data_IF_333998014467
#
_entry.id   IF_333998014467
#
_cell.length_a   1.000
_cell.length_b   1.000
_cell.length_c   1.000
_cell.angle_alpha   90.00
_cell.angle_beta   90.00
_cell.angle_gamma   90.00
#
_symmetry.space_group_name_H-M   'P 1'
#
loop_
_entity.id
_entity.type
_entity.pdbx_description
1 polymer ?
#
# COMPACT_ATOMS: atom_id res chain seq x y z
N UNK A 1 -66.03 22.52 -8.80
CA UNK A 1 -65.37 21.75 -9.15
C UNK A 1 -64.59 22.61 -8.90
N UNK A 2 -63.53 22.37 -7.72
CA UNK A 2 -62.14 23.29 -6.99
C UNK A 2 -61.61 24.04 -8.50
N UNK A 3 -61.34 25.45 -8.41
CA UNK A 3 -60.42 26.20 -7.58
C UNK A 3 -58.73 26.12 -7.48
N UNK A 4 -58.25 26.79 -8.22
CA UNK A 4 -56.85 27.54 -7.54
C UNK A 4 -55.15 27.07 -7.86
N UNK A 5 -54.75 28.36 -8.59
CA UNK A 5 -53.25 28.40 -7.34
C UNK A 5 -52.28 27.83 -8.76
N UNK A 6 -51.49 28.69 -8.50
CA UNK A 6 -50.40 29.89 -8.30
C UNK A 6 -49.35 30.71 -9.26
N UNK A 7 -50.05 31.94 -9.46
CA UNK A 7 -49.79 33.36 -9.59
C UNK A 7 -47.92 33.05 -9.19
N UNK A 8 -47.55 33.91 -10.29
CA UNK A 8 -45.71 34.41 -10.06
C UNK A 8 -46.29 35.64 -9.31
N UNK A 9 -46.50 35.70 -7.88
CA UNK A 9 -46.29 37.38 -7.51
C UNK A 9 -44.80 38.14 -7.60
N UNK A 10 -45.07 39.02 -8.48
CA UNK A 10 -43.65 39.89 -8.62
C UNK A 10 -43.54 40.86 -7.20
N UNK A 11 -43.07 41.01 -6.08
CA UNK A 11 -43.16 41.91 -4.94
C UNK A 11 -41.99 42.70 -6.01
N UNK A 12 -41.77 43.85 -6.34
CA UNK A 12 -41.06 44.74 -5.69
C UNK A 12 -40.67 45.62 -4.12
N UNK A 13 -39.15 46.16 -4.32
CA UNK A 13 -38.27 46.61 -3.42
C UNK A 13 -37.55 45.44 -2.46
N UNK A 14 -36.41 45.95 -2.96
CA UNK A 14 -34.91 45.15 -1.90
C UNK A 14 -34.16 45.87 -2.32
N UNK A 15 -33.25 47.06 -1.95
CA UNK A 15 -31.99 47.68 -2.09
C UNK A 15 -31.07 46.95 -1.11
N UNK A 16 -30.54 46.49 -1.61
CA UNK A 16 -29.99 44.98 -0.66
C UNK A 16 -28.62 44.75 -1.48
N UNK A 17 -27.45 45.69 -1.46
CA UNK A 17 -25.83 45.47 -1.66
C UNK A 17 -25.57 44.75 -2.62
N UNK A 18 -25.30 44.81 -4.00
CA UNK A 18 -24.78 44.28 -5.41
C UNK A 18 -23.00 43.57 -4.51
N UNK A 19 -22.81 42.89 -3.24
CA UNK A 19 -21.64 42.02 -3.21
C UNK A 19 -21.69 41.07 -4.64
N UNK A 20 -20.69 41.63 -5.34
CA UNK A 20 -20.46 40.26 -6.30
C UNK A 20 -20.01 38.91 -5.86
N UNK A 21 -20.91 38.53 -5.52
CA UNK A 21 -20.59 36.76 -5.28
C UNK A 21 -19.93 36.43 -6.47
N UNK A 22 -18.84 36.27 -6.80
CA UNK A 22 -17.91 35.55 -7.97
C UNK A 22 -18.83 34.08 -7.89
N UNK A 23 -19.75 34.02 -9.12
CA UNK A 23 -20.35 32.55 -8.81
C UNK A 23 -19.30 31.56 -9.41
N UNK A 24 -18.86 31.12 -8.12
CA UNK A 24 -17.80 29.65 -8.66
C UNK A 24 -18.54 28.95 -9.67
N UNK A 25 -17.73 28.85 -10.85
CA UNK A 25 -18.46 27.54 -11.76
C UNK A 25 -17.48 26.60 -11.51
N UNK A 26 -19.28 25.53 -10.77
CA UNK A 26 -18.58 24.12 -10.22
C UNK A 26 -19.76 23.36 -11.12
N UNK A 27 -18.79 22.39 -11.70
CA UNK A 27 -19.00 21.79 -12.73
C UNK A 27 -19.03 20.03 -12.31
N UNK A 28 -20.21 19.34 -12.22
CA UNK A 28 -20.15 18.36 -11.42
C UNK A 28 -20.04 16.69 -12.55
N UNK A 29 -19.00 16.10 -12.23
CA UNK A 29 -18.16 14.94 -12.30
C UNK A 29 -18.94 13.83 -12.11
N UNK A 30 -20.00 12.79 -12.90
CA UNK A 30 -20.31 11.62 -12.63
C UNK A 30 -19.57 10.54 -12.45
N UNK A 31 -19.36 9.47 -11.38
CA UNK A 31 -18.75 8.20 -11.63
C UNK A 31 -18.44 7.95 -13.08
N UNK A 32 -17.11 7.99 -13.83
CA UNK A 32 -16.85 8.11 -15.03
C UNK A 32 -15.54 7.18 -15.17
N UNK A 33 -15.12 6.85 -16.20
CA UNK A 33 -13.81 5.72 -16.90
C UNK A 33 -13.38 6.61 -17.88
N UNK A 34 -11.79 6.98 -17.61
CA UNK A 34 -10.65 7.55 -18.19
C UNK A 34 -9.73 6.75 -17.85
N UNK A 35 -8.95 6.89 -19.46
CA UNK A 35 -7.55 6.18 -19.60
C UNK A 35 -6.55 7.30 -19.34
N UNK A 36 -5.71 6.33 -18.08
CA UNK A 36 -4.38 7.35 -17.99
C UNK A 36 -2.99 6.47 -18.02
N UNK A 37 -2.18 7.08 -17.75
CA UNK A 37 -0.88 6.54 -17.56
C UNK A 37 -0.51 6.92 -16.54
N UNK A 38 0.35 5.30 -15.48
CA UNK A 38 1.27 5.94 -14.55
C UNK A 38 2.61 6.11 -14.58
N UNK A 39 2.76 7.41 -14.48
CA UNK A 39 4.02 8.49 -14.81
C UNK A 39 5.57 7.77 -13.63
N UNK A 40 5.27 7.52 -12.59
CA UNK A 40 6.20 6.88 -11.80
C UNK A 40 6.19 5.47 -11.53
N UNK A 41 7.18 4.78 -11.69
CA UNK A 41 7.01 3.01 -11.23
C UNK A 41 6.64 3.42 -9.48
N UNK A 42 6.39 2.45 -8.87
CA UNK A 42 5.85 2.67 -7.67
C UNK A 42 6.37 1.07 -6.79
N UNK A 43 7.23 0.90 -6.09
CA UNK A 43 7.54 -0.21 -4.85
C UNK A 43 6.12 -0.36 -3.88
N UNK A 44 5.62 -0.90 -3.83
CA UNK A 44 3.84 -0.57 -2.69
C UNK A 44 4.57 -1.75 -1.53
N UNK A 45 4.51 -1.33 -0.64
CA UNK A 45 4.85 -2.37 0.88
C UNK A 45 3.63 -3.02 0.63
N UNK A 46 4.09 -4.35 1.62
CA UNK A 46 2.54 -5.11 1.38
C UNK A 46 2.55 -5.26 2.99
N UNK A 47 0.88 -5.33 3.02
CA UNK A 47 0.28 -5.20 4.66
C UNK A 47 0.53 -6.68 5.34
N UNK A 48 2.03 -6.63 6.30
CA UNK A 48 2.21 -7.84 7.52
C UNK A 48 2.30 -6.70 8.88
N UNK A 49 1.35 -7.38 9.55
CA UNK A 49 1.38 -6.76 10.98
C UNK A 49 0.28 -5.80 11.21
N UNK A 50 -0.49 -5.04 10.36
CA UNK A 50 -1.67 -4.15 10.39
C UNK A 50 -1.19 -2.49 10.28
N UNK A 51 0.30 -2.53 10.17
CA UNK A 51 0.37 -0.48 9.66
C UNK A 51 1.01 -0.94 8.40
N UNK A 52 0.42 -0.53 7.13
CA UNK A 52 0.80 0.10 6.07
C UNK A 52 0.63 1.87 5.38
N UNK A 53 2.15 2.23 5.28
CA UNK A 53 1.96 3.58 4.85
C UNK A 53 1.59 3.44 3.16
N UNK A 54 0.43 3.79 2.78
CA UNK A 54 0.06 3.95 1.19
C UNK A 54 1.74 4.67 0.50
N UNK A 55 1.80 4.04 -0.17
CA UNK A 55 2.77 4.75 -1.50
C UNK A 55 1.99 5.43 -2.21
N UNK A 56 2.33 7.18 -2.93
CA UNK A 56 1.89 8.04 -3.56
C UNK A 56 2.10 7.31 -5.06
N UNK A 57 1.26 7.92 -5.89
CA UNK A 57 1.60 7.16 -7.24
C UNK A 57 0.90 8.61 -8.20
N UNK A 58 1.45 8.64 -9.27
CA UNK A 58 0.73 9.42 -10.22
C UNK A 58 0.56 9.42 -11.70
N UNK A 59 -0.67 9.58 -11.66
CA UNK A 59 -1.33 9.00 -13.30
C UNK A 59 -1.29 10.58 -13.92
N UNK A 60 -1.07 10.52 -15.36
CA UNK A 60 -1.79 11.49 -15.89
C UNK A 60 -2.82 10.86 -16.76
N UNK A 61 -4.14 11.52 -17.16
CA UNK A 61 -4.77 11.30 -18.19
C UNK A 61 -4.72 11.21 -19.97
N UNK A 62 -4.68 10.23 -20.27
CA UNK A 62 -4.19 10.57 -21.69
C UNK A 62 -5.32 10.98 -22.60
N UNK A 63 -6.78 10.41 -22.36
CA UNK A 63 -7.81 10.62 -23.21
C UNK A 63 -9.17 11.34 -22.41
N UNK A 64 -10.17 11.90 -23.17
CA UNK A 64 -11.39 12.21 -22.37
C UNK A 64 -12.01 11.11 -21.37
N UNK A 65 -12.63 11.80 -20.37
CA UNK A 65 -13.58 10.64 -19.06
C UNK A 65 -14.46 10.44 -20.42
N UNK A 66 -15.34 9.26 -19.87
CA UNK A 66 -16.23 8.82 -20.51
C UNK A 66 -17.31 8.53 -19.51
N UNK A 67 -18.41 9.60 -18.91
CA UNK A 67 -19.52 9.66 -18.60
C UNK A 67 -20.49 8.72 -18.76
N UNK A 68 -21.76 8.38 -17.99
CA UNK A 68 -22.89 8.23 -17.95
C UNK A 68 -23.30 7.94 -19.55
N UNK A 69 -24.09 7.69 -20.39
CA UNK A 69 -24.64 8.03 -21.24
C UNK A 69 -23.80 8.41 -22.85
N UNK A 70 -22.30 7.98 -22.38
CA UNK A 70 -21.11 8.08 -23.66
C UNK A 70 -20.69 9.63 -23.86
N UNK A 71 -21.36 10.32 -22.70
CA UNK A 71 -20.76 12.12 -22.74
C UNK A 71 -19.83 12.20 -22.46
N UNK A 72 -18.64 12.89 -22.94
CA UNK A 72 -17.48 12.93 -22.94
C UNK A 72 -17.16 14.05 -22.40
N UNK A 73 -16.01 14.28 -21.03
CA UNK A 73 -15.72 15.60 -20.66
C UNK A 73 -13.87 15.71 -20.98
N UNK A 74 -13.45 16.63 -21.06
CA UNK A 74 -12.12 16.77 -21.04
C UNK A 74 -11.48 16.79 -20.17
N UNK A 75 -10.84 15.94 -19.33
CA UNK A 75 -10.42 15.99 -18.59
C UNK A 75 -8.75 15.53 -18.79
N UNK A 76 -8.22 15.37 -20.41
CA UNK A 76 -6.81 15.27 -20.92
C UNK A 76 -5.46 16.07 -20.42
N UNK A 77 -4.82 15.16 -20.08
CA UNK A 77 -3.18 16.03 -19.55
C UNK A 77 -3.86 16.16 -18.11
N UNK A 78 -4.66 16.35 -17.26
CA UNK A 78 -4.91 16.04 -16.15
C UNK A 78 -4.03 15.16 -15.20
N UNK A 79 -3.41 15.53 -13.88
CA UNK A 79 -3.07 14.50 -13.28
C UNK A 79 -3.75 14.26 -11.82
N UNK A 80 -3.93 13.02 -11.52
CA UNK A 80 -4.06 12.16 -10.69
C UNK A 80 -3.43 11.25 -9.71
N UNK A 81 -3.52 11.84 -7.97
CA UNK A 81 -2.77 11.14 -7.33
C UNK A 81 -3.77 10.25 -6.97
N UNK A 82 -2.85 9.10 -6.50
CA UNK A 82 -3.70 7.84 -5.82
C UNK A 82 -2.67 7.00 -4.80
N UNK A 83 -3.15 6.36 -3.97
CA UNK A 83 -2.39 5.78 -2.99
C UNK A 83 -2.42 4.34 -3.53
N UNK A 84 -0.94 4.05 -3.25
CA UNK A 84 -1.13 2.20 -3.83
C UNK A 84 -0.59 1.14 -2.01
N UNK A 85 -1.27 0.38 -2.14
CA UNK A 85 -0.48 -0.63 -0.75
C UNK A 85 -0.81 -2.29 -2.02
N UNK A 86 0.38 -2.58 -1.17
CA UNK A 86 0.45 -3.61 -1.88
C UNK A 86 -0.28 -5.41 -1.25
N UNK A 87 -0.94 -6.10 -1.76
CA UNK A 87 -1.66 -7.27 -1.46
C UNK A 87 -0.67 -8.68 -2.02
N UNK A 88 0.03 -9.12 -1.50
CA UNK A 88 1.08 -10.30 -1.95
C UNK A 88 -0.30 -11.86 -2.01
N UNK A 89 -1.41 -11.63 -1.66
CA UNK A 89 -2.03 -12.41 -1.85
C UNK A 89 -3.06 -12.67 -3.50
N UNK A 90 -2.63 -11.34 -3.54
CA UNK A 90 -3.24 -11.49 -4.91
C UNK A 90 -2.26 -11.05 -6.25
N UNK A 91 -0.67 -10.69 -5.42
CA UNK A 91 -0.08 -10.04 -6.33
C UNK A 91 -0.24 -8.72 -7.22
N UNK A 92 -1.47 -7.94 -6.30
CA UNK A 92 -1.64 -6.53 -6.60
C UNK A 92 -1.71 -5.60 -5.96
N UNK A 93 -1.19 -4.32 -6.16
CA UNK A 93 -1.41 -3.02 -5.66
C UNK A 93 -2.51 -2.38 -5.30
N UNK A 94 -3.76 -2.64 -4.59
CA UNK A 94 -4.84 -1.68 -4.07
C UNK A 94 -4.43 -0.28 -4.40
N UNK A 95 -5.32 0.41 -5.32
CA UNK A 95 -4.63 1.57 -5.89
C UNK A 95 -6.31 2.36 -5.35
N UNK A 96 -5.99 3.91 -4.58
CA UNK A 96 -7.04 4.97 -4.24
C UNK A 96 -6.84 5.55 -4.53
N UNK A 97 -7.54 6.51 -5.79
CA UNK A 97 -7.06 7.65 -6.37
C UNK A 97 -7.64 8.89 -4.61
N UNK A 98 -6.88 9.95 -4.81
CA UNK A 98 -6.97 10.96 -3.45
C UNK A 98 -7.35 12.22 -4.55
N UNK A 99 -6.72 12.80 -5.10
CA UNK A 99 -6.93 13.82 -5.90
C UNK A 99 -6.68 14.27 -7.43
N UNK A 100 -7.56 14.92 -8.02
CA UNK A 100 -7.38 15.24 -9.56
C UNK A 100 -7.00 16.55 -9.88
N UNK A 101 -6.36 17.06 -10.07
CA UNK A 101 -5.51 18.03 -10.74
C UNK A 101 -5.64 18.79 -12.42
N UNK A 102 -6.36 19.39 -12.45
CA UNK A 102 -6.11 19.98 -13.94
C UNK A 102 -5.61 21.57 -13.98
N UNK A 103 -5.01 21.96 -14.81
CA UNK A 103 -4.94 23.13 -15.08
C UNK A 103 -4.81 23.81 -16.51
N UNK A 104 -5.71 24.65 -16.73
CA UNK A 104 -5.93 25.56 -18.30
C UNK A 104 -4.28 25.65 -18.84
N UNK A 105 -4.35 25.42 -19.71
CA UNK A 105 -3.05 26.19 -20.86
C UNK A 105 -2.79 27.51 -20.43
N UNK A 106 -3.46 28.46 -20.08
CA UNK A 106 -3.58 29.79 -20.29
C UNK A 106 -3.38 29.96 -18.54
N UNK A 107 -3.19 28.79 -17.24
CA UNK A 107 -3.11 28.93 -15.95
C UNK A 107 -4.65 29.47 -15.25
N UNK A 108 -5.30 30.58 -16.34
CA UNK A 108 -6.09 31.28 -15.26
C UNK A 108 -7.37 30.23 -14.87
N UNK A 109 -7.49 29.03 -14.48
CA UNK A 109 -7.92 28.32 -14.44
C UNK A 109 -7.06 26.91 -13.57
N UNK A 110 -7.89 26.73 -12.18
CA UNK A 110 -7.31 25.47 -11.39
C UNK A 110 -8.50 24.78 -10.85
N UNK A 111 -8.62 22.96 -11.31
CA UNK A 111 -9.42 22.22 -10.57
C UNK A 111 -8.38 21.44 -9.67
N UNK A 112 -8.59 21.42 -8.30
CA UNK A 112 -7.95 20.14 -7.58
C UNK A 112 -9.03 20.44 -6.64
N UNK A 113 -9.53 18.93 -6.89
CA UNK A 113 -10.28 18.20 -5.93
C UNK A 113 -10.34 16.98 -5.62
N UNK A 114 -10.79 16.34 -4.29
CA UNK A 114 -10.82 15.11 -3.42
C UNK A 114 -11.97 13.90 -4.88
N UNK A 115 -11.02 13.04 -5.19
CA UNK A 115 -12.15 12.33 -5.89
C UNK A 115 -11.71 10.51 -4.91
N UNK A 116 -13.00 9.80 -5.55
CA UNK A 116 -12.96 8.40 -4.62
C UNK A 116 -12.97 7.29 -6.20
N UNK A 117 -11.86 6.83 -6.33
CA UNK A 117 -11.95 5.49 -7.24
C UNK A 117 -11.06 4.19 -7.15
N UNK A 118 -10.96 3.70 -7.68
CA UNK A 118 -9.95 2.57 -7.86
C UNK A 118 -9.32 3.04 -9.25
N UNK A 119 -7.74 2.08 -9.67
CA UNK A 119 -7.49 1.84 -10.76
C UNK A 119 -8.11 0.39 -11.52
N UNK A 120 -8.40 0.13 -12.90
CA UNK A 120 -8.68 -1.14 -13.17
C UNK A 120 -6.92 -1.43 -14.33
N UNK A 121 -5.98 -2.51 -14.11
CA UNK A 121 -4.88 -2.84 -15.29
C UNK A 121 -5.54 -3.04 -16.45
N UNK A 122 -4.58 -3.05 -17.51
CA UNK A 122 -4.25 -3.03 -18.48
C UNK A 122 -5.17 -4.84 -18.77
N UNK A 123 -5.19 -5.62 -18.02
CA UNK A 123 -5.93 -6.65 -17.96
C UNK A 123 -7.35 -6.80 -17.90
N UNK A 124 -7.94 -5.53 -17.91
CA UNK A 124 -9.68 -5.59 -16.88
C UNK A 124 -9.46 -6.15 -15.52
N UNK A 125 -8.76 -6.21 -14.66
CA UNK A 125 -8.89 -6.39 -13.68
C UNK A 125 -8.88 -5.27 -12.42
N UNK A 126 -9.29 -5.00 -11.26
CA UNK A 126 -9.50 -4.07 -10.49
C UNK A 126 -7.38 -4.43 -9.33
N UNK A 127 -7.04 -2.90 -9.56
CA UNK A 127 -5.89 -2.86 -9.14
C UNK A 127 -4.53 -3.03 -9.93
N UNK A 128 -3.42 -2.79 -9.72
CA UNK A 128 -2.20 -2.41 -10.12
C UNK A 128 -1.71 -4.38 -10.23
N UNK A 129 -1.77 -5.01 -11.43
CA UNK A 129 -0.81 -6.02 -11.29
C UNK A 129 1.10 -5.62 -11.01
N UNK A 130 0.73 -6.16 -9.62
CA UNK A 130 2.71 -5.85 -9.36
C UNK A 130 3.67 -7.71 -9.31
N UNK A 131 4.81 -7.04 -9.68
CA UNK A 131 5.78 -8.12 -9.11
C UNK A 131 6.35 -8.54 -8.00
N UNK A 132 6.26 -9.47 -6.99
CA UNK A 132 6.50 -9.72 -5.71
C UNK A 132 7.96 -9.60 -6.26
N UNK A 133 8.85 -8.82 -5.33
CA UNK A 133 10.11 -9.11 -4.97
C UNK A 133 10.31 -9.09 -3.10
N UNK A 134 10.76 -9.86 -3.24
CA UNK A 134 11.32 -10.71 -1.73
C UNK A 134 12.42 -10.34 -1.44
N UNK A 135 12.52 -9.43 -0.29
CA UNK A 135 14.32 -9.22 -0.26
C UNK A 135 14.96 -9.88 0.85
N UNK A 136 13.87 -10.88 1.87
CA UNK A 136 14.15 -11.47 2.97
C UNK A 136 15.12 -12.83 2.74
N UNK A 137 15.48 -13.42 1.47
CA UNK A 137 16.27 -14.80 1.02
C UNK A 137 17.50 -14.65 1.84
N UNK A 138 18.14 -13.86 1.50
CA UNK A 138 19.73 -13.99 2.12
C UNK A 138 19.57 -13.71 3.87
N UNK A 139 18.43 -13.33 4.17
CA UNK A 139 18.42 -13.71 5.43
C UNK A 139 17.97 -14.90 6.27
N UNK A 140 16.71 -15.52 5.52
CA UNK A 140 16.33 -16.60 5.79
C UNK A 140 17.48 -17.55 5.35
N UNK A 141 18.23 -17.88 4.64
CA UNK A 141 18.62 -18.64 4.65
C UNK A 141 20.17 -19.00 5.91
N UNK A 142 20.44 -17.42 5.99
CA UNK A 142 21.63 -17.34 7.13
C UNK A 142 20.67 -17.86 8.51
N UNK A 143 19.18 -17.34 8.88
CA UNK A 143 18.51 -18.33 9.94
C UNK A 143 18.77 -19.64 10.26
N UNK A 144 18.20 -20.16 8.63
CA UNK A 144 18.65 -21.90 8.59
C UNK A 144 19.80 -21.97 8.82
N UNK A 145 20.77 -21.71 8.35
CA UNK A 145 22.32 -21.97 8.78
C UNK A 145 22.92 -21.91 9.99
N UNK A 146 22.23 -20.79 10.59
CA UNK A 146 22.34 -20.66 12.13
C UNK A 146 21.56 -21.77 12.80
N UNK A 147 19.84 -22.11 12.57
CA UNK A 147 19.32 -23.09 13.16
C UNK A 147 20.28 -24.86 13.10
N UNK A 148 20.50 -24.92 11.72
CA UNK A 148 21.45 -26.44 11.56
C UNK A 148 22.80 -25.96 12.64
N UNK A 149 23.42 -25.19 13.12
CA UNK A 149 24.31 -24.94 13.81
C UNK A 149 24.06 -25.02 15.20
N UNK A 150 22.96 -24.82 15.19
CA UNK A 150 22.16 -24.73 16.85
C UNK A 150 22.05 -26.12 17.12
N UNK A 151 21.21 -26.94 16.35
CA UNK A 151 20.65 -28.37 16.52
C UNK A 151 22.04 -28.87 17.05
N UNK A 152 22.70 -29.38 16.03
CA UNK A 152 24.50 -29.81 16.05
C UNK A 152 25.26 -29.86 17.17
N UNK A 153 25.16 -28.28 17.56
CA UNK A 153 25.63 -28.14 18.87
C UNK A 153 24.51 -28.69 20.34
N UNK A 154 23.32 -28.30 19.65
CA UNK A 154 22.67 -29.07 20.57
C UNK A 154 22.99 -30.87 20.99
N UNK A 155 23.10 -31.13 19.92
CA UNK A 155 23.17 -32.88 19.88
C UNK A 155 24.84 -32.88 20.63
N UNK A 156 25.64 -31.86 20.00
CA UNK A 156 26.68 -32.79 21.07
C UNK A 156 26.88 -32.46 22.58
N UNK A 157 25.85 -31.37 22.67
CA UNK A 157 25.38 -30.86 24.18
C UNK A 157 24.82 -32.33 24.94
N UNK A 158 24.23 -32.95 24.15
CA UNK A 158 23.36 -33.84 24.83
C UNK A 158 24.05 -35.58 24.75
N UNK A 159 25.10 -35.57 23.84
CA UNK A 159 26.78 -36.32 24.05
C UNK A 159 27.01 -36.06 25.36
N UNK A 160 26.81 -34.99 26.14
CA UNK A 160 27.62 -34.93 27.37
C UNK A 160 27.00 -35.72 28.51
N UNK A 161 25.87 -36.14 28.08
CA UNK A 161 24.73 -37.05 29.39
C UNK A 161 24.79 -38.28 29.16
N UNK A 162 25.03 -39.30 29.80
CA UNK A 162 24.89 -40.90 29.98
C UNK A 162 23.44 -40.79 30.52
N UNK A 163 22.58 -41.69 29.91
CA UNK A 163 21.42 -42.28 30.35
C UNK A 163 21.81 -43.18 30.82
N UNK A 164 21.26 -43.49 31.76
CA UNK A 164 21.22 -44.56 32.89
C UNK A 164 19.48 -45.07 33.40
N UNK A 165 19.00 -46.40 32.32
CA UNK A 165 18.14 -46.83 32.58
C UNK A 165 18.08 -48.34 33.76
N UNK A 166 17.46 -48.13 34.71
CA UNK A 166 17.17 -48.61 35.81
C UNK A 166 15.45 -49.90 35.76
N UNK A 167 16.57 -50.97 35.62
CA UNK A 167 15.11 -52.08 34.98
C UNK A 167 14.33 -52.20 36.33
N UNK A 168 14.37 -52.34 37.42
CA UNK A 168 14.44 -52.06 38.33
C UNK A 168 12.89 -51.26 39.30
N UNK A 169 13.33 -50.02 38.49
CA UNK A 169 12.79 -49.13 39.17
C UNK A 169 11.59 -48.17 37.85
N UNK A 170 11.96 -48.61 36.76
CA UNK A 170 11.35 -47.69 35.63
C UNK A 170 12.08 -46.65 35.56
N UNK A 171 12.80 -46.17 36.57
CA UNK A 171 13.66 -44.63 36.08
C UNK A 171 14.15 -44.71 35.62
N UNK A 172 14.47 -43.41 34.43
CA UNK A 172 15.64 -43.23 33.53
C UNK A 172 16.10 -42.08 34.62
N UNK A 173 17.57 -41.95 34.29
CA UNK A 173 18.20 -40.85 35.04
C UNK A 173 19.37 -40.40 34.48
N UNK A 174 19.37 -39.35 33.21
CA UNK A 174 20.67 -38.32 32.84
C UNK A 174 21.39 -37.72 34.13
N UNK A 175 22.56 -38.09 33.84
CA UNK A 175 23.38 -37.56 34.92
C UNK A 175 24.76 -37.43 34.07
N UNK A 176 25.22 -36.06 34.17
CA UNK A 176 26.67 -35.43 33.30
C UNK A 176 27.45 -35.91 33.90
N UNK A 177 28.78 -36.65 32.95
CA UNK A 177 29.72 -37.62 33.07
C UNK A 177 30.55 -36.86 33.67
N UNK A 178 31.61 -37.13 34.58
CA UNK A 178 31.97 -36.33 35.03
C UNK A 178 33.37 -36.19 35.08
N UNK A 179 33.63 -36.10 33.65
CA UNK A 179 34.73 -36.25 33.01
C UNK A 179 35.10 -34.73 32.52
N UNK A 180 36.28 -34.59 32.60
CA UNK A 180 37.15 -33.08 32.31
C UNK A 180 36.62 -32.76 30.59
N UNK A 181 36.16 -33.86 29.80
CA UNK A 181 35.97 -34.09 28.52
C UNK A 181 33.99 -33.75 28.18
N UNK A 182 33.29 -34.35 28.97
CA UNK A 182 32.00 -34.14 29.21
C UNK A 182 31.66 -33.14 29.19
N UNK A 183 32.04 -32.02 30.36
CA UNK A 183 32.16 -31.06 31.06
C UNK A 183 32.41 -29.49 29.46
N UNK A 184 33.76 -30.15 28.67
CA UNK A 184 34.04 -29.26 27.59
C UNK A 184 33.18 -29.21 26.70
N UNK A 185 32.74 -30.12 26.26
CA UNK A 185 31.51 -30.55 25.29
C UNK A 185 30.32 -30.09 25.55
N UNK A 186 29.73 -30.11 27.16
CA UNK A 186 28.89 -29.28 27.33
C UNK A 186 28.86 -27.65 27.49
N UNK A 187 30.29 -27.12 27.76
CA UNK A 187 30.99 -25.59 27.75
C UNK A 187 30.64 -25.06 25.70
N UNK A 188 31.21 -26.53 24.76
CA UNK A 188 31.55 -25.99 23.62
C UNK A 188 29.77 -25.97 23.34
N UNK A 189 29.13 -26.83 23.36
CA UNK A 189 27.79 -26.97 22.72
C UNK A 189 26.71 -25.87 22.93
N UNK A 190 26.55 -25.68 24.76
CA UNK A 190 25.55 -24.52 25.27
C UNK A 190 26.41 -23.45 24.52
N UNK A 191 27.38 -22.98 24.23
CA UNK A 191 28.39 -21.71 23.89
C UNK A 191 27.84 -21.69 22.32
N UNK A 192 27.77 -22.61 21.67
CA UNK A 192 27.38 -22.49 20.40
C UNK A 192 26.02 -22.60 19.98
N UNK A 193 25.47 -22.92 21.02
CA UNK A 193 24.10 -22.92 20.61
C UNK A 193 23.37 -21.75 21.13
N UNK A 194 23.46 -21.39 22.25
CA UNK A 194 23.53 -20.14 22.23
C UNK A 194 23.89 -18.67 21.23
N UNK A 195 25.14 -18.80 21.12
CA UNK A 195 25.62 -17.76 19.68
C UNK A 195 24.89 -18.18 18.42
N UNK A 196 24.35 -19.36 18.38
CA UNK A 196 23.61 -19.55 17.05
C UNK A 196 22.54 -19.22 16.80
N UNK A 197 21.00 -19.36 17.75
CA UNK A 197 20.06 -19.17 18.72
C UNK A 197 19.86 -17.54 18.75
N UNK A 198 20.98 -16.49 19.20
CA UNK A 198 20.74 -15.30 19.00
C UNK A 198 20.99 -14.52 17.77
N UNK A 199 22.42 -15.04 17.24
CA UNK A 199 22.43 -14.84 15.93
C UNK A 199 21.40 -15.30 14.76
N UNK A 200 20.53 -16.38 15.15
CA UNK A 200 19.02 -16.75 14.34
C UNK A 200 17.75 -15.60 14.70
N UNK A 201 18.03 -15.30 16.33
CA UNK A 201 16.92 -14.49 15.83
C UNK A 201 16.90 -13.03 15.55
N UNK A 202 18.38 -12.50 15.86
CA UNK A 202 18.87 -11.51 14.93
C UNK A 202 18.35 -11.33 13.46
N UNK A 203 18.86 -12.33 12.80
CA UNK A 203 18.29 -12.54 11.22
C UNK A 203 17.08 -12.54 10.99
N UNK A 204 15.87 -13.11 11.84
CA UNK A 204 14.61 -13.41 11.77
C UNK A 204 14.11 -11.64 12.08
N UNK A 205 14.87 -10.93 12.82
CA UNK A 205 14.63 -9.67 12.88
C UNK A 205 14.68 -9.06 12.10
N UNK A 206 15.85 -8.88 11.53
CA UNK A 206 16.05 -8.47 9.96
C UNK A 206 15.54 -8.59 8.71
N UNK A 207 15.15 -10.13 9.15
CA UNK A 207 14.02 -10.48 7.95
C UNK A 207 12.73 -9.59 7.86
N UNK A 208 12.00 -10.10 9.05
CA UNK A 208 10.77 -9.19 9.57
C UNK A 208 10.52 -7.84 8.89
N UNK A 209 11.99 -6.98 8.83
CA UNK A 209 11.89 -6.01 8.76
C UNK A 209 12.19 -5.47 7.60
N UNK A 210 12.42 -6.67 6.85
CA UNK A 210 12.37 -6.33 5.56
C UNK A 210 11.37 -6.70 4.59
N UNK A 211 10.19 -5.52 4.76
CA UNK A 211 8.64 -6.01 4.06
C UNK A 211 8.84 -6.31 2.59
N UNK A 212 8.05 -7.57 2.22
CA UNK A 212 8.00 -7.35 0.87
C UNK A 212 7.39 -6.33 -0.08
N UNK A 213 7.94 -6.11 -1.04
CA UNK A 213 7.25 -5.13 -1.86
C UNK A 213 6.76 -5.77 -3.07
N UNK A 214 5.54 -5.18 -3.99
CA UNK A 214 5.34 -5.46 -4.92
C UNK A 214 5.47 -4.23 -6.07
N UNK A 215 6.67 -4.82 -6.72
CA UNK A 215 7.17 -3.78 -7.78
C UNK A 215 6.24 -3.05 -9.24
N UNK A 216 5.81 -2.25 -9.77
CA UNK A 216 5.11 -1.57 -10.67
C UNK A 216 5.91 -0.68 -11.61
N UNK A 217 6.06 -1.35 -12.81
CA UNK A 217 6.63 -0.66 -13.80
C UNK A 217 6.16 0.64 -14.25
N UNK A 218 7.40 1.71 -14.25
CA UNK A 218 6.87 2.78 -14.73
C UNK A 218 5.92 2.89 -16.06
N UNK A 219 4.92 4.13 -16.55
CA UNK A 219 4.84 4.40 -17.96
C UNK A 219 3.26 3.42 -18.12
N UNK A 220 3.12 2.85 -17.11
CA UNK A 220 2.03 2.04 -17.17
C UNK A 220 0.60 1.97 -17.89
N UNK A 221 -0.03 2.35 -18.93
CA UNK A 221 -1.32 2.57 -19.04
C UNK A 221 -2.42 1.81 -18.49
N UNK A 222 -3.54 2.44 -18.16
CA UNK A 222 -4.34 1.48 -17.13
C UNK A 222 -5.42 2.37 -17.78
N UNK A 223 -6.68 2.08 -16.80
CA UNK A 223 -7.65 2.58 -15.95
C UNK A 223 -8.04 3.44 -14.93
N UNK A 224 -8.65 4.35 -14.91
CA UNK A 224 -8.96 4.99 -13.68
C UNK A 224 -10.87 4.95 -13.77
N UNK A 225 -11.45 4.40 -12.38
CA UNK A 225 -12.56 4.74 -12.57
C UNK A 225 -12.74 5.23 -11.06
N UNK A 226 -13.71 6.15 -11.87
CA UNK A 226 -14.50 7.49 -10.04
C UNK A 226 -15.37 6.95 -9.90
N UNK A 227 -15.67 6.12 -8.68
CA UNK A 227 -16.55 5.56 -8.20
C UNK A 227 -17.84 6.17 -7.58
N UNK A 228 -17.32 7.42 -6.75
CA UNK A 228 -18.28 8.69 -6.39
C UNK A 228 -18.09 9.98 -7.05
N UNK A 229 -19.30 10.17 -7.63
CA UNK A 229 -19.74 11.61 -8.24
C UNK A 229 -18.69 12.99 -7.63
N UNK A 230 -18.51 13.99 -7.91
CA UNK A 230 -17.68 15.18 -7.45
C UNK A 230 -17.61 16.44 -8.18
N UNK A 231 -18.48 17.39 -7.18
CA UNK A 231 -18.06 18.58 -7.76
C UNK A 231 -17.05 19.39 -7.95
N UNK A 232 -16.37 19.66 -8.93
CA UNK A 232 -15.33 20.12 -9.87
C UNK A 232 -15.38 21.97 -9.28
N UNK A 233 -14.99 22.61 -8.83
CA UNK A 233 -14.78 24.05 -8.46
C UNK A 233 -13.37 24.68 -9.20
N UNK A 234 -14.01 25.28 -9.89
CA UNK A 234 -12.84 25.93 -10.87
C UNK A 234 -12.47 27.01 -10.51
N UNK A 235 -11.44 27.03 -9.59
CA UNK A 235 -10.58 28.64 -8.96
C UNK A 235 -10.36 29.17 -9.96
N UNK A 236 -10.17 30.43 -9.95
CA UNK A 236 -9.34 31.25 -10.66
C UNK A 236 -7.69 31.66 -10.45
N UNK A 237 -7.07 31.39 -10.75
CA UNK A 237 -5.83 32.11 -10.12
C UNK A 237 -5.69 32.99 -9.91
N UNK A 238 -6.04 33.60 -9.15
CA UNK A 238 -5.24 35.38 -9.15
C UNK A 238 -3.64 34.90 -9.08
N UNK A 239 -3.92 35.28 -10.31
CA UNK A 239 -1.31 36.05 -10.54
C UNK A 239 -1.17 36.40 -9.14
N UNK A 240 -0.28 35.94 -8.18
CA UNK A 240 0.66 36.66 -7.78
C UNK A 240 1.83 36.41 -7.87
N UNK A 241 2.08 37.64 -9.14
CA UNK A 241 3.21 37.61 -9.47
C UNK A 241 4.48 37.25 -8.51
N UNK A 242 5.33 36.58 -9.08
CA UNK A 242 6.88 35.92 -8.51
C UNK A 242 7.64 36.80 -8.81
#
# INVERSE_FOLDING_TARGET
MILGGIEVVSTPQGIINAATAEKKKSIYLPPSFMKATLLSGVAAPTITGGKVSPVPMLFKIDNLAILPNEVRADLKGCFVVAEGTGNLATERVQTRLLNLSCVTQNGEAIIDQAIKGFVVDADGQVDLKGNPVAKMGMHLARVGLAGLLGGLAEGIEQSAYDESYSPATGVTSSTLSDSGAAIAKLSVGRGLANSAKELQKFYIDLAQQTMPVLEVGPTKKVNLVISEGVNLDIAKQSQTEF
#
